data_IF_903395746379
#
_entry.id   IF_903395746379
#
_cell.length_a   1.000
_cell.length_b   1.000
_cell.length_c   1.000
_cell.angle_alpha   90.00
_cell.angle_beta   90.00
_cell.angle_gamma   90.00
#
_symmetry.space_group_name_H-M   'P 1'
#
loop_
_entity.id
_entity.type
_entity.pdbx_description
1 polymer ?
#
# COMPACT_ATOMS: atom_id res chain seq x y z
N UNK A 1 20.14 -34.68 0.17
CA UNK A 1 19.03 -34.07 -0.98
C UNK A 1 19.50 -32.88 -1.17
N UNK A 2 19.82 -32.66 -2.98
CA UNK A 2 20.09 -31.40 -3.00
C UNK A 2 19.29 -30.71 -4.02
N UNK A 3 18.47 -29.69 -2.71
CA UNK A 3 18.18 -28.67 -3.30
C UNK A 3 17.93 -28.03 -4.82
N UNK A 4 17.35 -28.29 -6.18
CA UNK A 4 17.27 -28.52 -7.43
C UNK A 4 17.29 -26.77 -7.23
N UNK A 5 18.07 -25.54 -7.62
CA UNK A 5 17.61 -23.87 -7.79
C UNK A 5 17.18 -24.65 -9.13
N UNK A 6 15.69 -23.86 -9.03
CA UNK A 6 15.18 -23.39 -9.92
C UNK A 6 15.28 -22.32 -10.69
N UNK A 7 16.23 -22.14 -11.74
CA UNK A 7 16.71 -20.90 -11.99
C UNK A 7 15.39 -20.24 -12.83
N UNK A 8 13.44 -19.84 -12.27
CA UNK A 8 13.03 -19.12 -13.18
C UNK A 8 13.00 -18.27 -13.79
N UNK A 9 13.28 -18.33 -15.48
CA UNK A 9 13.90 -16.76 -16.46
C UNK A 9 12.24 -16.44 -16.41
N UNK A 10 12.20 -15.20 -15.84
CA UNK A 10 11.16 -14.28 -16.12
C UNK A 10 11.44 -13.06 -17.46
N UNK A 11 10.04 -13.51 -17.75
CA UNK A 11 10.42 -12.50 -19.30
C UNK A 11 10.80 -11.03 -18.80
N UNK A 12 11.80 -10.17 -19.60
CA UNK A 12 11.61 -8.78 -19.63
C UNK A 12 10.48 -7.85 -19.99
N UNK A 13 9.20 -8.66 -20.07
CA UNK A 13 7.91 -8.08 -20.33
C UNK A 13 7.41 -8.37 -18.70
N UNK A 14 7.45 -9.25 -18.24
CA UNK A 14 6.98 -9.66 -16.59
C UNK A 14 7.91 -9.04 -15.76
N UNK A 15 8.77 -8.36 -15.53
CA UNK A 15 10.00 -8.09 -15.23
C UNK A 15 9.61 -6.49 -14.88
N UNK A 16 9.21 -6.10 -15.83
CA UNK A 16 8.79 -4.17 -16.23
C UNK A 16 7.43 -4.47 -15.95
N UNK A 17 6.35 -4.53 -15.92
CA UNK A 17 5.45 -5.20 -15.44
C UNK A 17 5.79 -5.23 -13.65
N UNK A 18 6.75 -5.89 -13.41
CA UNK A 18 6.08 -6.24 -11.61
C UNK A 18 7.40 -4.81 -11.38
N UNK A 19 8.34 -4.51 -11.78
CA UNK A 19 8.75 -3.44 -11.32
C UNK A 19 8.17 -2.07 -11.97
N UNK A 20 7.26 -1.54 -12.27
CA UNK A 20 6.26 -0.77 -12.84
C UNK A 20 5.06 -0.71 -11.43
N UNK A 21 5.14 -1.54 -10.34
CA UNK A 21 3.99 -2.02 -9.96
C UNK A 21 4.41 -0.57 -8.08
N UNK A 22 5.88 -0.73 -7.92
CA UNK A 22 5.99 0.02 -6.34
C UNK A 22 6.36 1.31 -6.68
N UNK A 23 4.78 2.36 -6.88
CA UNK A 23 4.81 3.42 -6.61
C UNK A 23 5.39 4.58 -5.79
N UNK A 24 5.93 5.68 -5.42
CA UNK A 24 6.23 6.70 -4.63
C UNK A 24 4.65 7.36 -4.08
N UNK A 25 4.66 7.90 -3.33
CA UNK A 25 3.34 8.63 -3.24
C UNK A 25 3.25 9.93 -4.02
N UNK A 26 3.81 10.43 -4.72
CA UNK A 26 4.01 11.38 -5.61
C UNK A 26 3.83 10.80 -6.91
N UNK A 27 4.19 10.02 -7.56
CA UNK A 27 4.33 8.41 -8.90
C UNK A 27 2.42 8.23 -8.33
N UNK A 28 1.96 7.73 -7.30
CA UNK A 28 0.57 7.39 -7.46
C UNK A 28 -0.48 8.61 -7.46
N UNK A 29 0.08 9.83 -7.03
CA UNK A 29 -0.62 10.70 -6.76
C UNK A 29 -1.18 11.37 -8.45
N UNK A 30 0.01 10.79 -9.17
CA UNK A 30 0.13 11.37 -11.16
C UNK A 30 -0.96 10.29 -11.36
N UNK A 31 -0.87 8.89 -10.72
CA UNK A 31 -1.54 7.66 -11.93
C UNK A 31 -3.19 7.58 -10.98
N UNK A 32 -3.55 8.03 -10.05
CA UNK A 32 -4.92 8.37 -9.38
C UNK A 32 -4.87 9.72 -8.96
N UNK A 33 -5.08 10.43 -10.04
CA UNK A 33 -5.47 11.87 -9.72
C UNK A 33 -6.81 12.40 -8.88
N UNK A 34 -7.75 11.43 -8.42
CA UNK A 34 -8.75 11.92 -8.10
C UNK A 34 -8.42 11.65 -6.40
N UNK A 35 -7.14 11.27 -5.77
CA UNK A 35 -6.13 11.44 -4.36
C UNK A 35 -5.08 12.13 -4.72
N UNK A 36 -5.29 13.09 -4.22
CA UNK A 36 -4.22 13.99 -3.70
C UNK A 36 -2.82 13.32 -2.84
N UNK A 37 -1.52 14.15 -3.02
CA UNK A 37 -0.27 13.51 -2.22
C UNK A 37 -0.83 13.38 -0.59
N UNK A 38 -1.73 14.86 -0.37
CA UNK A 38 -1.68 14.60 0.91
C UNK A 38 -3.12 13.90 1.64
N UNK A 39 -3.56 13.27 0.58
CA UNK A 39 -5.05 12.45 1.25
C UNK A 39 -4.55 10.87 0.90
N UNK A 40 -3.40 10.55 0.05
CA UNK A 40 -2.60 9.55 0.05
C UNK A 40 -1.48 9.07 1.31
N UNK A 41 -0.99 10.73 1.93
CA UNK A 41 -0.31 10.55 3.33
C UNK A 41 -1.72 10.16 4.48
N UNK A 42 -2.87 10.95 4.66
CA UNK A 42 -3.55 10.61 5.40
C UNK A 42 -3.84 9.34 5.38
N UNK A 43 -4.47 8.18 4.15
CA UNK A 43 -4.16 6.90 4.07
C UNK A 43 -3.43 5.75 4.55
N UNK A 44 -2.31 6.35 4.28
CA UNK A 44 -1.02 5.87 4.33
C UNK A 44 -0.94 5.66 6.19
N UNK A 45 -1.35 6.62 6.69
CA UNK A 45 -1.13 6.99 8.22
C UNK A 45 -2.39 6.28 8.83
N UNK A 46 -3.65 6.55 8.29
CA UNK A 46 -4.74 5.63 8.96
C UNK A 46 -5.25 4.05 8.50
N UNK A 47 -3.46 3.59 8.04
CA UNK A 47 -3.76 2.16 7.37
C UNK A 47 -3.64 1.06 8.45
N UNK A 48 -2.88 1.26 9.39
CA UNK A 48 -2.92 0.48 10.56
C UNK A 48 -3.65 0.49 12.06
N UNK A 49 -4.41 -0.28 12.37
CA UNK A 49 -5.18 0.25 14.12
C UNK A 49 -4.07 0.89 14.50
N UNK A 50 -4.60 1.86 15.23
CA UNK A 50 -4.12 3.10 16.03
C UNK A 50 -4.87 3.69 17.07
N UNK A 51 -4.14 4.06 18.66
CA UNK A 51 -4.73 4.82 19.53
C UNK A 51 -5.32 6.08 19.37
N UNK A 52 -6.57 6.49 19.61
CA UNK A 52 -7.33 8.08 19.88
C UNK A 52 -6.39 8.41 20.53
N UNK A 53 -5.92 9.89 20.13
CA UNK A 53 -6.01 10.90 21.56
C UNK A 53 -7.47 10.45 22.67
N UNK A 54 -6.43 10.67 23.60
CA UNK A 54 -7.05 10.25 25.14
C UNK A 54 -8.61 11.03 24.87
N UNK A 55 -9.55 10.14 25.24
CA UNK A 55 -10.69 11.30 25.67
C UNK A 55 -11.46 10.66 26.98
N UNK A 56 -12.22 11.34 27.71
CA UNK A 56 -12.63 11.36 28.81
C UNK A 56 -12.89 10.21 29.30
N UNK A 57 -13.65 9.18 28.32
CA UNK A 57 -14.08 7.96 28.26
C UNK A 57 -12.97 6.68 28.13
N UNK A 58 -11.47 7.19 28.05
CA UNK A 58 -10.22 6.43 28.03
C UNK A 58 -9.24 6.18 26.70
N UNK A 59 -8.59 5.39 26.49
CA UNK A 59 -8.40 5.10 25.08
C UNK A 59 -9.35 3.80 24.24
N UNK A 60 -9.66 4.59 23.01
CA UNK A 60 -9.98 3.74 22.07
C UNK A 60 -8.88 3.43 21.18
N UNK A 61 -9.25 2.53 20.36
CA UNK A 61 -8.67 2.19 19.46
C UNK A 61 -9.64 2.28 17.92
N UNK A 62 -8.78 3.18 17.06
CA UNK A 62 -9.13 3.24 15.99
C UNK A 62 -8.95 2.03 14.58
N UNK A 63 -9.72 1.35 14.03
CA UNK A 63 -9.49 0.44 12.97
C UNK A 63 -8.39 1.25 11.77
N UNK A 64 -7.77 0.26 11.25
CA UNK A 64 -7.23 0.74 10.09
C UNK A 64 -7.82 0.33 8.68
N UNK A 65 -7.69 1.43 8.05
CA UNK A 65 -8.32 1.53 6.22
C UNK A 65 -8.32 0.46 5.91
N UNK A 66 -7.48 -1.04 6.18
CA UNK A 66 -7.65 -2.15 5.16
C UNK A 66 -6.01 -1.36 4.78
N UNK A 67 -5.53 -0.34 3.66
CA UNK A 67 -4.81 -0.53 3.11
C UNK A 67 -3.37 -0.80 3.21
N UNK A 68 -2.90 -1.74 4.14
CA UNK A 68 -1.79 -1.66 4.90
C UNK A 68 -0.90 -2.31 4.40
N UNK A 69 -1.82 -3.56 3.39
CA UNK A 69 -1.19 -4.72 2.83
C UNK A 69 -0.45 -4.32 1.16
N UNK A 70 -0.83 -2.84 0.51
CA UNK A 70 -0.53 -2.18 -0.63
C UNK A 70 1.34 -1.22 0.31
N UNK A 71 1.24 -0.94 1.35
CA UNK A 71 2.72 -0.26 1.82
C UNK A 71 3.36 -0.99 1.96
N UNK A 72 4.78 -0.87 1.13
CA UNK A 72 6.17 -1.39 1.68
C UNK A 72 7.09 0.24 2.17
N UNK A 73 7.56 0.02 3.41
CA UNK A 73 8.73 1.05 3.84
C UNK A 73 9.58 0.08 3.62
N UNK A 74 11.10 1.13 2.56
CA UNK A 74 12.22 1.16 2.14
C UNK A 74 13.18 1.65 2.83
N UNK A 75 13.87 1.86 4.29
CA UNK A 75 14.57 2.96 4.74
C UNK A 75 13.11 4.16 4.40
N UNK A 76 13.84 5.64 4.36
CA UNK A 76 12.61 6.15 4.38
C UNK A 76 12.11 6.49 3.17
N UNK A 77 12.05 5.43 2.47
CA UNK A 77 10.80 5.86 1.53
C UNK A 77 9.47 5.06 1.96
N UNK A 78 8.49 5.52 1.34
CA UNK A 78 7.10 4.57 1.51
C UNK A 78 6.41 4.08 -0.33
N UNK A 79 6.49 3.36 -0.40
CA UNK A 79 6.48 2.64 -2.02
C UNK A 79 4.93 1.89 -1.26
N UNK A 80 4.10 1.54 -2.90
CA UNK A 80 2.96 1.58 -2.91
C UNK A 80 2.68 0.70 -3.93
N UNK A 81 2.38 -0.54 -3.66
CA UNK A 81 1.92 -1.36 -4.56
C UNK A 81 0.53 -0.95 -5.40
N UNK A 82 0.70 -0.89 -6.39
CA UNK A 82 -0.59 -0.28 -7.25
C UNK A 82 -2.12 -0.77 -7.59
N UNK A 83 -1.74 -2.37 -8.25
CA UNK A 83 -2.59 -3.30 -8.17
C UNK A 83 -2.82 -3.45 -6.70
N UNK A 84 -2.48 -3.78 -5.87
CA UNK A 84 -2.78 -4.02 -4.04
C UNK A 84 -3.80 -2.35 -3.93
N UNK A 85 -3.49 -1.24 -4.38
CA UNK A 85 -4.56 0.11 -4.14
C UNK A 85 -5.39 -0.36 -4.70
N UNK A 86 -5.33 -0.32 -6.22
CA UNK A 86 -6.44 -0.76 -7.12
C UNK A 86 -7.43 -1.47 -6.00
N UNK A 87 -7.03 -2.87 -6.12
CA UNK A 87 -7.80 -3.81 -5.30
C UNK A 87 -8.48 -3.21 -4.03
N UNK A 88 -7.79 -2.42 -3.22
CA UNK A 88 -8.35 -1.92 -1.79
C UNK A 88 -9.78 -1.09 -2.28
N UNK A 89 -9.34 -0.22 -3.42
CA UNK A 89 -10.06 0.84 -3.71
C UNK A 89 -11.41 0.20 -4.45
N UNK A 90 -11.55 -0.90 -4.65
CA UNK A 90 -12.59 -1.44 -5.59
C UNK A 90 -13.33 -2.32 -4.03
N UNK A 91 -12.54 -2.58 -3.21
CA UNK A 91 -13.39 -3.64 -2.14
C UNK A 91 -13.80 -2.13 -1.35
N UNK A 92 -13.51 -0.92 -1.48
CA UNK A 92 -14.67 0.21 -0.14
C UNK A 92 -15.76 0.19 -0.85
N UNK A 93 -16.71 -0.60 -2.46
CA UNK A 93 -16.92 -0.16 -2.83
C UNK A 93 -18.14 -1.17 -2.25
N UNK A 94 -17.85 -2.51 -2.26
CA UNK A 94 -19.01 -3.80 -1.45
C UNK A 94 -19.43 -3.61 -0.01
N UNK A 95 -20.39 -2.79 0.32
CA UNK A 95 -21.16 -2.71 1.12
C UNK A 95 -22.55 -2.66 1.09
#
# INVERSE_FOLDING_TARGET
MIEEKVEVKISKQDYESFMKSWLTVYQLSQKFPAFSENSIRALIYASKPRLRAKSKNGEEYVPGNGLAHAIRKVGRRVLIDECAFAEWINSQSAS
#
